data_IF_701160205589
#
_entry.id   IF_701160205589
#
_cell.length_a   1.000
_cell.length_b   1.000
_cell.length_c   1.000
_cell.angle_alpha   90.00
_cell.angle_beta   90.00
_cell.angle_gamma   90.00
#
_symmetry.space_group_name_H-M   'P 1'
#
loop_
_entity.id
_entity.type
_entity.pdbx_description
1 polymer ?
#
# COMPACT_ATOMS: atom_id res chain seq x y z
N UNK A 1 -26.38 -1.25 -20.37
CA UNK A 1 -26.00 -0.02 -21.58
C UNK A 1 -24.86 -1.60 -22.20
N UNK A 2 -24.75 -1.75 -23.74
CA UNK A 2 -23.84 -2.15 -24.07
C UNK A 2 -22.70 -1.82 -24.47
N UNK A 3 -21.37 -1.71 -23.75
CA UNK A 3 -20.30 -0.47 -23.92
C UNK A 3 -19.53 -1.62 -25.37
N UNK A 4 -19.88 -0.09 -26.28
CA UNK A 4 -19.53 -0.15 -27.68
C UNK A 4 -17.99 -0.37 -27.75
N UNK A 5 -17.24 -0.60 -26.83
CA UNK A 5 -15.73 -0.61 -26.38
C UNK A 5 -14.76 -1.81 -26.29
N UNK A 6 -13.88 -2.79 -26.71
CA UNK A 6 -13.70 -3.55 -26.42
C UNK A 6 -12.86 -3.43 -25.22
N UNK A 7 -13.00 -4.25 -24.06
CA UNK A 7 -11.83 -3.89 -22.96
C UNK A 7 -10.57 -4.51 -23.62
N UNK A 8 -9.90 -3.08 -23.81
CA UNK A 8 -8.45 -3.23 -23.76
C UNK A 8 -7.47 -3.70 -23.12
N UNK A 9 -8.34 -4.35 -21.46
CA UNK A 9 -7.03 -4.91 -20.47
C UNK A 9 -6.83 -6.32 -20.47
N UNK A 10 -5.41 -6.70 -20.02
CA UNK A 10 -4.88 -8.07 -20.54
C UNK A 10 -4.99 -8.86 -19.23
N UNK A 11 -5.29 -10.13 -19.77
CA UNK A 11 -5.52 -11.42 -18.53
C UNK A 11 -4.43 -11.04 -17.51
N UNK A 12 -4.15 -11.42 -16.14
CA UNK A 12 -3.14 -10.69 -15.15
C UNK A 12 -2.38 -12.07 -15.84
N UNK A 13 -2.41 -13.18 -15.99
CA UNK A 13 -1.88 -14.50 -17.00
C UNK A 13 -1.26 -14.56 -17.79
N UNK A 14 -1.41 -13.52 -18.40
CA UNK A 14 -0.72 -13.19 -19.88
C UNK A 14 0.33 -12.57 -19.67
N UNK A 15 1.09 -11.76 -18.47
CA UNK A 15 1.78 -10.86 -17.93
C UNK A 15 3.47 -11.76 -17.48
N UNK A 16 4.25 -11.44 -18.25
CA UNK A 16 5.74 -11.89 -17.83
C UNK A 16 6.27 -11.01 -16.54
N UNK A 17 7.26 -11.91 -15.56
CA UNK A 17 7.77 -11.33 -14.56
C UNK A 17 8.34 -9.78 -14.65
N UNK A 18 8.69 -9.50 -15.91
CA UNK A 18 9.36 -8.53 -16.11
C UNK A 18 7.96 -7.18 -16.03
N UNK A 19 6.48 -7.59 -16.25
CA UNK A 19 5.73 -6.61 -16.44
C UNK A 19 4.78 -6.93 -15.27
N UNK A 20 5.49 -8.09 -13.99
CA UNK A 20 4.57 -7.78 -13.20
C UNK A 20 5.14 -7.29 -12.30
N UNK A 21 6.39 -6.91 -12.22
CA UNK A 21 7.33 -6.30 -11.42
C UNK A 21 7.28 -5.39 -12.02
N UNK A 22 7.40 -4.21 -13.10
CA UNK A 22 6.92 -3.07 -13.35
C UNK A 22 5.58 -2.61 -12.78
N UNK A 23 4.47 -3.44 -12.67
CA UNK A 23 3.31 -3.71 -12.13
C UNK A 23 3.21 -3.37 -10.84
N UNK A 24 3.95 -4.00 -10.22
CA UNK A 24 4.08 -3.91 -9.16
C UNK A 24 4.91 -2.50 -7.91
N UNK A 25 5.37 -2.29 -8.92
CA UNK A 25 6.21 -0.63 -8.48
C UNK A 25 5.43 0.29 -9.01
N UNK A 26 4.74 0.11 -9.86
CA UNK A 26 4.04 1.06 -10.33
C UNK A 26 2.37 1.45 -9.12
N UNK A 27 2.71 -0.10 -9.05
CA UNK A 27 1.51 0.08 -7.82
C UNK A 27 1.59 0.78 -6.28
N UNK A 28 2.99 0.17 -5.86
CA UNK A 28 3.38 1.22 -4.58
C UNK A 28 4.02 2.65 -4.77
N UNK A 29 4.34 2.97 -6.09
CA UNK A 29 4.29 4.19 -6.00
C UNK A 29 3.01 4.91 -6.26
N UNK A 30 1.96 4.38 -6.43
CA UNK A 30 0.45 4.97 -6.06
C UNK A 30 -0.18 5.11 -5.32
N UNK A 31 0.66 3.45 -4.24
CA UNK A 31 -0.56 3.43 -2.83
C UNK A 31 0.47 4.12 -1.92
N UNK A 32 1.91 4.55 -1.64
CA UNK A 32 2.39 5.59 -1.03
C UNK A 32 2.05 7.05 -1.17
N UNK A 33 1.36 7.48 -2.43
CA UNK A 33 0.70 8.73 -2.68
C UNK A 33 -0.58 8.88 -2.22
N UNK A 34 -1.01 7.65 -1.89
CA UNK A 34 -2.16 7.66 -2.00
C UNK A 34 -2.75 7.30 -0.21
N UNK A 35 -1.69 7.23 0.88
CA UNK A 35 -1.76 7.00 2.08
C UNK A 35 -1.14 9.25 2.29
N UNK A 36 -0.36 9.37 1.44
CA UNK A 36 0.36 10.71 1.88
C UNK A 36 -0.68 11.71 1.50
N UNK A 37 -1.94 11.73 0.89
CA UNK A 37 -2.48 12.59 0.42
C UNK A 37 -3.95 12.09 1.53
N UNK A 38 -3.87 10.82 2.81
CA UNK A 38 -4.97 10.46 3.29
C UNK A 38 -4.25 10.94 4.55
N UNK A 39 -2.92 11.54 5.05
CA UNK A 39 -2.38 12.42 6.05
C UNK A 39 -2.76 13.73 5.92
N UNK A 40 -2.87 14.10 4.94
CA UNK A 40 -2.89 15.82 4.73
C UNK A 40 -4.04 16.04 4.94
N UNK A 41 -5.18 15.02 4.04
CA UNK A 41 -6.80 14.97 4.24
C UNK A 41 -7.42 15.17 5.87
N UNK A 42 -6.97 13.88 6.09
CA UNK A 42 -7.38 13.51 7.68
C UNK A 42 -6.62 14.46 8.66
N UNK A 43 -5.59 14.84 8.30
CA UNK A 43 -4.49 15.35 9.66
C UNK A 43 -5.33 16.53 10.64
N UNK A 44 -6.30 17.71 9.90
CA UNK A 44 -6.66 18.56 10.58
C UNK A 44 -8.12 18.04 11.42
N UNK A 45 -8.79 17.10 11.02
CA UNK A 45 -9.86 16.66 11.78
C UNK A 45 -9.02 14.76 12.82
N UNK A 46 -8.08 14.64 12.25
CA UNK A 46 -7.85 13.70 13.20
C UNK A 46 -6.31 13.96 13.03
N UNK A 47 -5.18 14.58 13.38
CA UNK A 47 -4.02 14.93 13.60
C UNK A 47 -3.35 13.47 14.03
N UNK A 48 -4.16 12.21 15.13
CA UNK A 48 -3.04 11.21 15.58
C UNK A 48 -3.44 10.33 14.18
N UNK A 49 -3.74 10.27 13.28
CA UNK A 49 -3.37 9.41 11.90
C UNK A 49 -2.99 10.31 10.98
N UNK A 50 -1.95 10.83 11.27
CA UNK A 50 -0.78 11.70 10.34
C UNK A 50 0.31 10.51 10.12
N UNK A 51 0.99 10.74 11.50
CA UNK A 51 1.95 9.68 11.68
C UNK A 51 1.78 7.91 11.35
N UNK A 52 0.49 7.86 11.50
CA UNK A 52 -0.16 6.59 10.68
C UNK A 52 0.49 6.61 9.17
N UNK A 53 0.16 7.23 8.45
CA UNK A 53 0.11 7.60 7.27
C UNK A 53 0.93 7.65 6.64
N UNK A 54 1.65 8.93 7.26
CA UNK A 54 3.19 8.98 6.90
C UNK A 54 3.97 7.51 6.91
N UNK A 55 4.12 6.67 7.96
CA UNK A 55 4.74 5.92 8.07
C UNK A 55 3.96 4.36 7.42
N UNK A 56 2.55 4.68 6.79
CA UNK A 56 2.26 3.62 5.63
C UNK A 56 2.91 3.84 4.26
N UNK A 57 2.91 5.30 3.84
CA UNK A 57 3.52 5.87 2.93
C UNK A 57 5.10 5.28 2.81
N UNK A 58 5.47 5.63 3.91
CA UNK A 58 7.29 4.80 3.88
C UNK A 58 7.29 3.85 3.89
N UNK A 59 6.39 2.59 4.51
CA UNK A 59 6.33 1.40 3.96
C UNK A 59 5.73 1.22 2.51
N UNK A 60 5.32 1.66 1.66
CA UNK A 60 5.35 1.28 -0.13
C UNK A 60 6.27 1.59 -0.35
N UNK A 61 7.11 3.00 0.00
CA UNK A 61 8.40 3.66 -0.58
C UNK A 61 9.35 2.27 -0.24
N UNK A 62 9.50 1.52 0.73
CA UNK A 62 10.48 0.82 0.45
C UNK A 62 9.92 -0.51 0.10
N UNK A 63 9.14 -0.72 0.41
CA UNK A 63 8.05 -2.00 -0.83
C UNK A 63 8.82 -1.94 -2.18
N UNK A 64 8.58 -0.61 -2.93
CA UNK A 64 8.91 -0.18 -4.26
C UNK A 64 10.72 0.10 -4.40
N UNK A 65 11.41 -0.07 -3.31
CA UNK A 65 12.71 0.26 -3.54
C UNK A 65 12.86 -1.44 -3.92
N UNK A 66 12.22 -2.07 -2.92
CA UNK A 66 12.86 -3.78 -3.00
C UNK A 66 12.15 -4.14 -4.65
N UNK A 67 11.31 -4.00 -5.08
CA UNK A 67 10.72 -4.87 -6.05
C UNK A 67 11.74 -3.81 -7.17
N UNK A 68 12.37 -2.31 -7.28
CA UNK A 68 12.90 -1.63 -8.10
C UNK A 68 14.20 -2.27 -8.22
N UNK A 69 15.24 -2.54 -7.28
CA UNK A 69 16.31 -3.14 -7.14
C UNK A 69 16.14 -4.96 -7.64
N UNK A 70 15.43 -5.11 -7.67
CA UNK A 70 15.01 -6.71 -8.20
C UNK A 70 14.80 -6.57 -9.69
N UNK A 71 14.05 -5.43 -9.94
CA UNK A 71 13.99 -5.19 -11.63
C UNK A 71 15.02 -4.99 -12.30
N UNK A 72 15.90 -3.49 -11.61
CA UNK A 72 16.78 -3.52 -12.04
C UNK A 72 17.62 -4.16 -12.40
N UNK A 73 18.32 -5.18 -11.00
CA UNK A 73 19.10 -6.64 -11.40
C UNK A 73 18.83 -7.21 -12.73
N UNK A 74 17.72 -7.41 -13.01
CA UNK A 74 17.31 -8.67 -13.61
C UNK A 74 16.62 -8.17 -15.10
N UNK A 75 16.36 -7.08 -15.48
CA UNK A 75 15.38 -6.59 -16.80
C UNK A 75 16.12 -5.45 -17.08
N UNK A 76 17.33 -4.48 -16.14
CA UNK A 76 17.84 -3.33 -16.57
C UNK A 76 17.12 -2.26 -15.86
N UNK A 77 17.56 -0.79 -16.39
CA UNK A 77 16.81 0.27 -15.93
C UNK A 77 15.25 0.68 -16.75
N UNK A 78 14.91 0.10 -17.51
CA UNK A 78 13.69 0.70 -18.69
C UNK A 78 12.76 -0.26 -17.83
N UNK A 79 11.66 0.26 -17.25
CA UNK A 79 10.08 -0.34 -16.36
C UNK A 79 9.60 -0.26 -17.83
N UNK A 80 8.52 -1.31 -17.69
CA UNK A 80 7.27 -1.60 -18.98
C UNK A 80 6.30 -0.50 -18.36
N UNK A 81 5.55 0.28 -19.41
CA UNK A 81 4.38 1.41 -18.75
C UNK A 81 3.57 0.71 -18.67
N UNK A 82 3.00 0.09 -17.65
CA UNK A 82 2.27 -0.85 -17.14
C UNK A 82 1.46 -0.36 -15.75
N UNK A 83 0.32 -0.40 -15.93
CA UNK A 83 -0.78 0.02 -14.82
C UNK A 83 -1.80 -0.46 -14.34
N UNK A 84 -2.37 -0.84 -12.98
CA UNK A 84 -3.15 -1.09 -12.70
C UNK A 84 -4.44 -1.71 -14.02
N UNK A 85 -5.06 -0.06 -14.31
CA UNK A 85 -6.06 -0.17 -15.23
C UNK A 85 -5.85 -0.97 -16.73
N UNK A 86 -4.77 -1.64 -16.92
CA UNK A 86 -4.41 -1.72 -18.51
C UNK A 86 -4.61 -3.62 -17.91
N UNK A 87 -4.65 -3.86 -16.57
CA UNK A 87 -5.01 -5.40 -16.16
C UNK A 87 -6.26 -5.74 -15.78
N UNK A 88 -6.89 -7.02 -16.56
CA UNK A 88 -8.04 -7.52 -15.63
C UNK A 88 -7.78 -7.89 -14.30
N UNK A 89 -8.82 -7.97 -13.71
CA UNK A 89 -8.89 -8.53 -12.08
C UNK A 89 -8.47 -7.28 -11.01
N UNK A 90 -7.51 -5.97 -11.10
CA UNK A 90 -7.72 -4.84 -10.45
C UNK A 90 -9.41 -4.59 -10.59
N UNK A 91 -9.53 -4.00 -9.45
CA UNK A 91 -10.79 -3.01 -8.70
C UNK A 91 -10.46 -1.65 -9.59
N UNK A 92 -11.19 -1.26 -10.18
CA UNK A 92 -10.90 0.66 -10.79
C UNK A 92 -11.10 1.19 -9.30
N UNK A 93 -10.38 1.90 -9.12
CA UNK A 93 -10.04 2.85 -7.87
C UNK A 93 -10.99 4.57 -8.35
N UNK A 94 -11.73 4.37 -7.64
CA UNK A 94 -12.61 5.98 -7.00
C UNK A 94 -11.11 6.46 -6.90
N UNK A 95 -11.29 7.81 -7.52
CA UNK A 95 -10.32 8.89 -7.44
C UNK A 95 -10.29 9.43 -5.60
N UNK A 96 -9.56 9.19 -4.43
CA UNK A 96 -10.24 9.42 -3.30
C UNK A 96 -10.49 11.35 -3.25
N UNK A 97 -9.92 11.58 -4.23
CA UNK A 97 -9.89 13.55 -5.04
C UNK A 97 -11.13 13.71 -5.55
N UNK A 98 -11.96 12.83 -5.29
CA UNK A 98 -13.30 13.18 -6.09
C UNK A 98 -14.38 13.06 -4.66
N UNK A 99 -13.98 12.81 -3.79
CA UNK A 99 -15.06 12.76 -2.19
C UNK A 99 -14.88 13.82 -1.65
N UNK A 100 -16.03 14.46 -1.32
CA UNK A 100 -15.96 15.74 -1.21
C UNK A 100 -16.08 15.85 0.84
N UNK A 101 -16.66 14.35 1.16
CA UNK A 101 -16.94 14.36 2.38
C UNK A 101 -16.28 12.79 2.89
N UNK A 102 -14.73 12.82 3.15
CA UNK A 102 -13.88 11.77 3.23
C UNK A 102 -13.98 11.63 4.97
N UNK A 103 -14.31 10.91 5.58
CA UNK A 103 -14.73 10.78 6.83
C UNK A 103 -13.73 9.47 6.96
N UNK A 104 -13.19 9.51 8.50
CA UNK A 104 -11.69 8.26 8.98
C UNK A 104 -12.76 6.81 8.82
N UNK A 105 -13.69 6.40 8.87
CA UNK A 105 -14.57 4.95 8.37
C UNK A 105 -14.53 4.92 6.70
N UNK A 106 -14.71 6.32 6.52
CA UNK A 106 -14.31 5.76 4.48
C UNK A 106 -12.69 5.46 4.38
N UNK A 107 -12.32 6.05 5.09
CA UNK A 107 -10.31 6.24 5.22
C UNK A 107 -10.29 4.83 5.54
N UNK A 108 -10.71 3.97 6.41
CA UNK A 108 -10.44 3.04 6.94
C UNK A 108 -10.78 1.60 5.71
N UNK A 109 -12.16 2.06 5.61
CA UNK A 109 -12.42 0.72 4.28
C UNK A 109 -11.75 1.11 3.47
N UNK A 110 -11.31 2.14 2.40
CA UNK A 110 -10.84 1.73 1.21
C UNK A 110 -9.54 1.74 1.33
N UNK A 111 -8.37 2.11 2.57
CA UNK A 111 -7.11 1.24 2.91
C UNK A 111 -7.50 -0.22 3.27
N UNK A 112 -8.37 -0.68 4.06
CA UNK A 112 -8.15 -2.21 3.92
C UNK A 112 -8.78 -3.17 2.61
N UNK A 113 -9.67 -1.92 1.63
CA UNK A 113 -9.89 -2.68 0.60
C UNK A 113 -8.49 -2.80 -0.73
N UNK A 114 -7.55 -1.77 -0.18
CA UNK A 114 -6.36 -1.51 -0.87
C UNK A 114 -5.54 -2.79 -0.33
N UNK A 115 -5.44 -2.80 1.05
CA UNK A 115 -3.87 -3.77 1.53
C UNK A 115 -4.43 -5.14 1.05
N UNK A 116 -5.78 -5.98 1.49
CA UNK A 116 -6.68 -6.99 0.64
C UNK A 116 -6.72 -6.76 -0.55
N UNK A 117 -6.47 -5.73 -1.41
CA UNK A 117 -6.19 -6.36 -3.03
C UNK A 117 -5.00 -6.37 -3.22
N UNK A 118 -3.65 -5.69 -2.54
CA UNK A 118 -2.23 -5.91 -2.75
C UNK A 118 -1.82 -6.97 -2.47
N UNK A 119 -2.18 -7.53 -0.86
CA UNK A 119 -1.85 -8.94 -0.72
C UNK A 119 -2.73 -10.00 -1.39
N UNK A 120 -3.74 -9.88 -1.95
CA UNK A 120 -4.14 -10.73 -2.99
C UNK A 120 -3.26 -11.14 -4.17
N UNK A 121 -2.88 -9.82 -5.35
CA UNK A 121 -2.15 -9.34 -6.09
C UNK A 121 -0.70 -10.10 -5.89
N UNK A 122 -0.10 -10.11 -4.51
CA UNK A 122 1.52 -10.88 -4.25
C UNK A 122 1.03 -12.22 -4.27
N UNK A 123 0.17 -12.75 -4.12
CA UNK A 123 -0.23 -13.88 -4.18
C UNK A 123 -0.20 -14.60 -5.25
N UNK A 124 -1.23 -13.64 -6.47
CA UNK A 124 -1.41 -14.07 -7.68
C UNK A 124 0.23 -14.43 -8.00
N UNK A 125 0.77 -12.82 -8.30
CA UNK A 125 2.40 -12.90 -8.78
C UNK A 125 3.05 -13.88 -8.25
N UNK A 126 3.17 -14.47 -6.88
CA UNK A 126 3.73 -15.43 -6.79
C UNK A 126 3.76 -16.86 -6.70
N UNK A 127 2.71 -16.90 -7.60
CA UNK A 127 2.30 -18.26 -8.54
C UNK A 127 2.50 -18.20 -9.76
N UNK A 128 2.82 -17.41 -10.16
CA UNK A 128 3.46 -17.09 -11.98
C UNK A 128 4.78 -16.79 -11.53
N UNK A 129 5.61 -16.53 -10.33
CA UNK A 129 7.16 -16.00 -11.02
C UNK A 129 7.51 -17.48 -10.76
N UNK A 130 8.14 -17.35 -11.86
CA UNK A 130 9.35 -18.74 -12.64
C UNK A 130 10.53 -18.89 -11.70
N UNK A 131 11.02 -18.27 -10.54
CA UNK A 131 12.14 -17.72 -10.00
C UNK A 131 12.26 -17.68 -8.29
N UNK A 132 12.83 -18.27 -7.75
CA UNK A 132 12.46 -18.46 -6.55
C UNK A 132 12.85 -17.01 -5.37
N UNK A 133 13.67 -16.43 -5.96
CA UNK A 133 13.96 -15.01 -5.21
C UNK A 133 12.98 -14.25 -5.97
N UNK A 134 12.53 -14.06 -6.78
CA UNK A 134 11.29 -13.48 -7.30
C UNK A 134 9.58 -14.01 -6.14
N UNK A 135 9.18 -15.21 -6.73
CA UNK A 135 8.27 -15.72 -5.48
C UNK A 135 8.94 -15.05 -4.47
N UNK A 136 9.73 -15.38 -3.71
CA UNK A 136 9.89 -15.26 -2.23
C UNK A 136 9.49 -13.82 -1.82
N UNK A 137 9.82 -12.72 -2.53
CA UNK A 137 9.53 -11.11 -2.23
C UNK A 137 8.15 -11.17 -2.38
N UNK A 138 7.86 -11.76 -3.82
CA UNK A 138 5.87 -11.20 -3.43
C UNK A 138 5.59 -12.04 -2.44
N UNK A 139 5.69 -13.11 -1.98
CA UNK A 139 5.27 -13.76 -0.98
C UNK A 139 5.47 -12.68 0.78
N UNK A 140 6.82 -12.35 0.58
CA UNK A 140 6.86 -11.34 1.84
C UNK A 140 6.12 -10.28 1.77
N UNK A 141 5.87 -9.68 0.16
CA UNK A 141 5.21 -8.72 0.18
C UNK A 141 3.33 -8.83 0.71
N UNK A 142 3.11 -10.29 0.04
CA UNK A 142 1.84 -10.58 0.53
C UNK A 142 1.42 -10.45 1.84
N UNK A 143 2.46 -10.69 2.45
CA UNK A 143 2.72 -11.05 4.03
C UNK A 143 2.04 -9.85 4.54
N UNK A 144 3.38 -8.57 4.31
CA UNK A 144 3.09 -7.55 5.28
C UNK A 144 2.08 -6.48 4.19
N UNK A 145 1.58 -6.83 3.33
CA UNK A 145 0.10 -6.32 3.04
C UNK A 145 -1.17 -6.56 3.83
N UNK A 146 -1.15 -7.90 4.11
CA UNK A 146 -1.91 -8.44 5.32
C UNK A 146 -2.17 -8.07 6.45
N UNK A 147 -0.77 -7.43 6.94
CA UNK A 147 -0.26 -7.17 8.09
C UNK A 147 -0.92 -5.78 8.21
N UNK A 148 -0.64 -5.31 6.99
CA UNK A 148 -1.40 -3.49 6.82
C UNK A 148 -2.93 -3.75 6.93
N UNK A 149 -3.94 -4.84 5.98
CA UNK A 149 -5.06 -4.82 6.21
C UNK A 149 -5.90 -5.14 7.99
N UNK A 150 -4.90 -5.53 8.36
CA UNK A 150 -5.21 -6.03 9.75
C UNK A 150 -4.84 -4.84 10.43
N UNK A 151 -3.92 -4.43 10.19
CA UNK A 151 -4.03 -2.92 11.04
C UNK A 151 -5.37 -2.15 10.22
N UNK A 152 -5.80 -1.41 9.49
CA UNK A 152 -6.98 -0.81 8.96
C UNK A 152 -8.06 -1.23 9.44
N UNK A 153 -8.12 -2.62 10.09
CA UNK A 153 -9.44 -2.75 10.80
C UNK A 153 -9.50 -2.36 12.24
N UNK A 154 -7.97 -2.19 12.91
CA UNK A 154 -7.86 -1.42 14.09
C UNK A 154 -7.83 -0.08 14.39
N UNK A 155 -8.05 0.87 13.16
CA UNK A 155 -7.53 1.97 13.23
C UNK A 155 -8.53 2.98 14.00
N UNK A 156 -10.00 2.59 13.87
CA UNK A 156 -10.93 2.88 14.51
C UNK A 156 -11.22 3.10 15.89
N UNK A 157 -10.93 1.82 16.24
CA UNK A 157 -10.51 1.55 17.61
C UNK A 157 -9.49 1.90 18.52
N UNK A 158 -8.09 2.46 17.45
CA UNK A 158 -7.55 3.01 18.03
C UNK A 158 -6.94 4.65 18.07
N UNK A 159 -7.33 5.00 17.44
CA UNK A 159 -7.62 6.65 17.03
C UNK A 159 -8.82 7.45 18.17
N UNK A 160 -9.77 6.67 18.38
CA UNK A 160 -10.97 6.77 19.90
C UNK A 160 -10.04 6.46 21.03
N UNK A 161 -9.13 5.79 20.72
CA UNK A 161 -9.06 4.74 22.31
C UNK A 161 -8.29 6.24 23.22
N UNK A 162 -8.96 6.64 24.46
CA UNK A 162 -8.40 7.39 25.68
C UNK A 162 -6.48 6.82 25.80
N UNK A 163 -6.65 5.89 25.89
CA UNK A 163 -5.14 5.24 26.17
C UNK A 163 -3.51 5.70 24.98
N UNK A 164 -2.91 6.67 25.95
CA UNK A 164 -1.69 7.00 24.85
C UNK A 164 -0.91 6.13 24.71
N UNK A 165 -0.63 4.79 25.33
CA UNK A 165 0.59 3.51 25.62
C UNK A 165 -0.19 2.50 24.16
N UNK A 166 -1.52 2.79 23.89
CA UNK A 166 -1.79 1.91 23.53
C UNK A 166 -1.46 2.13 21.86
N UNK A 167 -2.19 3.66 21.50
CA UNK A 167 -1.54 4.44 20.64
C UNK A 167 0.12 4.45 20.07
N UNK A 168 0.35 4.65 21.34
CA UNK A 168 2.09 4.85 21.12
C UNK A 168 2.87 3.38 20.38
N UNK A 169 2.43 1.85 21.69
CA UNK A 169 2.76 0.86 21.19
C UNK A 169 2.20 0.60 19.63
N UNK A 170 1.28 1.29 19.14
CA UNK A 170 0.81 0.74 17.51
C UNK A 170 1.48 1.53 16.75
N UNK A 171 1.92 2.53 16.86
CA UNK A 171 2.61 3.69 16.11
C UNK A 171 3.65 3.08 15.36
N UNK A 172 4.72 2.39 16.66
CA UNK A 172 5.99 1.46 17.04
C UNK A 172 5.40 0.11 16.31
N UNK A 173 4.58 -0.15 15.69
CA UNK A 173 4.64 -1.47 15.47
C UNK A 173 4.40 -0.81 13.88
N UNK A 174 3.63 0.39 13.23
CA UNK A 174 3.78 0.64 12.07
C UNK A 174 4.84 1.23 11.49
N UNK A 175 5.64 1.67 12.12
CA UNK A 175 6.47 2.00 11.84
C UNK A 175 7.73 1.14 11.69
N UNK A 176 7.85 -0.50 12.52
CA UNK A 176 8.43 -1.52 12.50
C UNK A 176 7.86 -2.42 10.95
N UNK A 177 6.85 -1.97 10.46
CA UNK A 177 6.38 -2.99 9.44
C UNK A 177 6.82 -2.11 8.28
N UNK A 178 7.03 -0.90 8.30
CA UNK A 178 7.57 0.01 6.74
C UNK A 178 9.65 -0.25 7.05
N UNK A 179 9.86 -0.64 8.13
CA UNK A 179 11.16 -0.81 7.78
C UNK A 179 11.95 0.64 8.60
N UNK A 180 11.16 1.37 8.93
CA UNK A 180 11.65 2.80 9.55
C UNK A 180 11.69 2.88 10.91
N UNK A 181 12.81 2.31 11.49
CA UNK A 181 13.15 2.68 13.06
C UNK A 181 13.73 4.08 13.49
N UNK A 182 12.53 5.21 12.51
CA UNK A 182 13.25 6.47 12.68
C UNK A 182 11.90 7.11 13.46
N UNK A 183 11.09 7.07 14.06
CA UNK A 183 10.26 7.87 14.63
C UNK A 183 10.30 7.82 16.31
N UNK A 184 11.08 7.74 16.76
CA UNK A 184 11.65 7.33 18.41
C UNK A 184 12.19 8.60 18.38
N UNK A 185 12.29 9.51 17.83
CA UNK A 185 12.55 11.00 18.11
C UNK A 185 11.75 12.21 18.74
N UNK A 186 10.37 12.23 18.18
CA UNK A 186 9.52 13.49 18.00
C UNK A 186 8.50 13.25 19.31
N UNK A 187 7.93 12.11 19.81
CA UNK A 187 7.16 11.51 20.71
C UNK A 187 7.91 12.13 22.22
N UNK A 188 9.20 11.90 22.45
CA UNK A 188 9.53 12.19 23.87
C UNK A 188 9.42 14.09 24.15
N UNK A 189 9.01 14.70 23.28
CA UNK A 189 8.81 16.45 23.78
C UNK A 189 7.40 17.00 24.57
N UNK A 190 6.32 15.58 24.36
CA UNK A 190 5.65 16.02 25.15
C UNK A 190 4.88 15.68 26.65
N UNK A 191 5.75 15.73 27.44
CA UNK A 191 5.65 14.97 29.07
C UNK A 191 7.26 16.08 29.78
N UNK A 192 7.46 17.50 29.47
CA UNK A 192 7.92 17.73 30.31
C UNK A 192 7.12 19.53 30.09
#
# INVERSE_FOLDING_TARGET
MLSLWPDLRREFATLSDREILSLAIAAEEEDGRLYSELAARLGDAFPQCVALFEGMAAAEDEQRRRLLDLYVNRFGRRLVPIRREHVRGFLPRKSIWLMQDFGLDRAKQEVLKLEESASRFYLAAATQATEASVQKLFCDLAAEEKAHAMWAKQLGDTVGSADAKRRQRWLLNVAALGGALVFAAGILIGLL
#
